data_IF_504019836765
#
_entry.id   IF_504019836765
#
_cell.length_a   1.000
_cell.length_b   1.000
_cell.length_c   1.000
_cell.angle_alpha   90.00
_cell.angle_beta   90.00
_cell.angle_gamma   90.00
#
_symmetry.space_group_name_H-M   'P 1'
#
loop_
_entity.id
_entity.type
_entity.pdbx_description
1 polymer ?
#
# COMPACT_ATOMS: atom_id res chain seq x y z
N UNK A 1 8.27 8.81 8.84
CA UNK A 1 8.54 8.83 7.43
C UNK A 1 6.99 8.34 6.99
N UNK A 2 6.74 8.78 5.61
CA UNK A 2 5.21 8.41 5.23
C UNK A 2 6.03 7.21 4.44
N UNK A 3 4.87 6.45 4.71
CA UNK A 3 4.63 4.51 3.89
C UNK A 3 4.72 4.90 2.67
N UNK A 4 3.58 5.72 2.01
CA UNK A 4 3.50 6.17 0.78
C UNK A 4 4.50 7.43 0.08
N UNK A 5 5.25 7.47 -0.96
CA UNK A 5 5.88 8.67 -1.52
C UNK A 5 5.58 8.51 -2.62
N UNK A 6 4.68 9.79 -3.30
CA UNK A 6 3.82 10.03 -4.39
C UNK A 6 5.26 10.74 -5.60
N UNK A 7 6.32 11.62 -4.53
CA UNK A 7 7.06 12.28 -5.05
C UNK A 7 7.91 11.34 -5.96
N UNK A 8 8.11 9.71 -5.94
CA UNK A 8 8.89 8.29 -6.41
C UNK A 8 8.31 8.59 -7.57
N UNK A 9 9.04 8.01 -8.84
CA UNK A 9 8.32 7.46 -10.28
C UNK A 9 7.72 6.16 -10.02
N UNK A 10 6.63 6.27 -9.90
CA UNK A 10 5.59 4.66 -10.23
C UNK A 10 6.12 3.53 -10.87
N UNK A 11 6.72 2.67 -10.33
CA UNK A 11 6.45 1.13 -11.29
C UNK A 11 6.08 -0.03 -10.07
N UNK A 12 5.39 -0.62 -10.97
CA UNK A 12 5.04 -1.95 -10.15
C UNK A 12 5.97 -2.81 -9.83
N UNK A 13 6.00 -3.31 -8.82
CA UNK A 13 7.10 -4.23 -8.52
C UNK A 13 6.43 -5.61 -7.61
N UNK A 14 7.00 -6.48 -8.66
CA UNK A 14 6.57 -8.57 -8.23
C UNK A 14 7.18 -8.87 -7.89
N UNK A 15 7.02 -9.68 -6.14
CA UNK A 15 8.04 -10.19 -5.51
C UNK A 15 7.48 -11.70 -5.16
N UNK A 16 8.30 -12.64 -4.86
CA UNK A 16 7.74 -14.04 -4.50
C UNK A 16 8.50 -14.35 -2.92
N UNK A 17 7.62 -15.23 -2.25
CA UNK A 17 7.88 -15.92 -1.70
C UNK A 17 7.82 -17.63 -1.81
N UNK A 18 9.49 -18.21 -1.61
CA UNK A 18 9.43 -19.51 -2.02
C UNK A 18 8.78 -21.11 -0.98
N UNK A 19 8.97 -20.82 0.23
CA UNK A 19 8.31 -21.64 1.18
C UNK A 19 7.73 -20.91 2.70
N UNK A 20 6.60 -20.71 2.29
CA UNK A 20 5.68 -20.14 3.35
C UNK A 20 5.56 -20.95 4.78
N UNK A 21 6.28 -22.61 4.85
CA UNK A 21 6.66 -22.71 5.95
C UNK A 21 7.68 -22.37 6.82
N UNK A 22 8.89 -21.66 5.88
CA UNK A 22 9.96 -21.37 6.88
C UNK A 22 10.01 -19.68 6.47
N UNK A 23 9.24 -19.43 7.38
CA UNK A 23 9.66 -17.61 8.53
C UNK A 23 9.74 -17.36 9.37
N UNK A 24 10.72 -16.43 9.86
CA UNK A 24 10.64 -16.05 11.49
C UNK A 24 9.85 -14.94 11.34
N UNK A 25 9.73 -15.64 13.12
CA UNK A 25 8.16 -15.45 14.11
C UNK A 25 8.80 -14.23 14.52
N UNK A 26 7.37 -13.34 14.29
CA UNK A 26 7.17 -11.94 15.38
C UNK A 26 6.41 -11.76 16.05
N UNK A 27 5.99 -11.52 17.05
CA UNK A 27 5.08 -11.27 18.00
C UNK A 27 4.76 -9.57 17.76
N UNK A 28 2.98 -9.62 18.26
CA UNK A 28 2.90 -8.68 18.33
C UNK A 28 3.75 -7.65 19.38
N UNK A 29 3.64 -6.26 19.82
CA UNK A 29 4.04 -5.64 21.18
C UNK A 29 2.64 -5.98 21.76
N UNK A 30 3.01 -5.84 23.11
CA UNK A 30 2.13 -5.64 23.99
C UNK A 30 0.82 -4.20 23.79
N UNK A 31 -0.54 -4.80 23.89
CA UNK A 31 -1.60 -3.71 23.78
C UNK A 31 -2.06 -3.65 22.35
N UNK A 32 -1.93 -5.39 21.71
CA UNK A 32 -2.23 -5.40 20.11
C UNK A 32 -2.43 -7.23 19.93
N UNK A 33 -3.60 -7.47 19.47
CA UNK A 33 -4.17 -8.35 18.82
C UNK A 33 -4.71 -8.65 17.57
N UNK A 34 -4.24 -9.77 17.29
CA UNK A 34 -4.88 -10.35 15.60
C UNK A 34 -6.26 -10.49 15.97
N UNK A 35 -7.17 -10.09 14.85
CA UNK A 35 -8.46 -10.72 14.33
C UNK A 35 -8.58 -11.08 13.34
N UNK A 36 -9.63 -12.23 12.67
CA UNK A 36 -9.92 -12.54 11.62
C UNK A 36 -11.06 -11.62 10.92
N UNK A 37 -11.43 -11.17 9.91
CA UNK A 37 -12.30 -10.66 9.08
C UNK A 37 -13.72 -11.33 9.50
N UNK A 38 -14.76 -10.02 9.86
CA UNK A 38 -15.86 -10.76 10.15
C UNK A 38 -17.23 -9.84 9.32
N UNK A 39 -18.16 -10.69 9.20
CA UNK A 39 -19.27 -9.45 8.32
C UNK A 39 -19.31 -8.33 9.08
N UNK A 40 -18.94 -7.24 8.07
CA UNK A 40 -19.33 -5.90 8.08
C UNK A 40 -17.91 -5.36 8.40
N UNK A 41 -16.92 -6.00 8.27
CA UNK A 41 -15.59 -5.23 8.36
C UNK A 41 -15.12 -4.92 7.19
N UNK A 42 -15.96 -4.48 6.32
CA UNK A 42 -15.30 -3.42 4.86
C UNK A 42 -15.25 -2.28 5.19
N UNK A 43 -15.96 -1.47 5.97
CA UNK A 43 -15.39 -0.07 6.56
C UNK A 43 -14.15 -0.11 7.45
N UNK A 44 -13.92 -1.34 8.19
CA UNK A 44 -12.61 -1.23 8.95
C UNK A 44 -11.74 -1.55 7.86
N UNK A 45 -11.71 -2.27 6.77
CA UNK A 45 -10.74 -2.13 5.81
C UNK A 45 -10.20 -0.74 4.78
N UNK A 46 -11.23 -0.21 4.34
CA UNK A 46 -11.76 1.24 3.77
C UNK A 46 -10.98 2.28 4.66
N UNK A 47 -11.41 2.18 5.93
CA UNK A 47 -10.90 3.32 6.81
C UNK A 47 -9.44 3.24 7.12
N UNK A 48 -8.68 2.00 7.35
CA UNK A 48 -7.05 1.47 7.43
C UNK A 48 -6.52 2.22 6.11
N UNK A 49 -7.11 1.41 4.85
CA UNK A 49 -6.07 2.14 3.44
C UNK A 49 -6.56 3.57 2.97
N UNK A 50 -7.64 3.99 3.25
CA UNK A 50 -7.77 5.58 3.64
C UNK A 50 -6.40 5.88 4.61
N UNK A 51 -6.70 5.49 5.80
CA UNK A 51 -5.73 6.57 7.31
C UNK A 51 -4.00 5.72 6.81
N UNK A 52 -3.72 5.10 6.16
CA UNK A 52 -2.34 4.63 5.55
C UNK A 52 -2.38 5.23 4.55
N UNK A 53 -3.15 5.77 3.62
CA UNK A 53 -2.73 6.74 2.41
C UNK A 53 -2.90 6.42 0.92
N UNK A 54 -3.49 5.04 1.28
CA UNK A 54 -3.54 4.44 -0.52
C UNK A 54 -4.72 5.06 -1.09
N UNK A 55 -5.73 4.73 -0.35
CA UNK A 55 -7.17 5.50 -0.73
C UNK A 55 -7.43 6.78 -0.45
N UNK A 56 -7.99 8.15 -1.59
CA UNK A 56 -8.77 9.19 -1.46
C UNK A 56 -9.94 9.32 -1.41
N UNK A 57 -10.84 8.21 -1.10
CA UNK A 57 -12.53 7.77 -0.96
C UNK A 57 -12.97 6.77 -0.94
N UNK A 58 -13.67 6.79 0.00
CA UNK A 58 -14.30 5.90 0.56
C UNK A 58 -15.55 4.80 -0.60
N UNK A 59 -15.65 5.63 -1.77
CA UNK A 59 -16.43 4.79 -2.78
C UNK A 59 -15.49 3.92 -3.88
N UNK A 60 -13.97 4.53 -3.73
CA UNK A 60 -13.00 3.69 -4.41
C UNK A 60 -12.76 2.59 -3.23
N UNK A 61 -12.36 2.59 -1.99
CA UNK A 61 -12.53 1.17 -1.79
C UNK A 61 -13.49 0.28 -1.32
N UNK A 62 -14.65 0.61 -1.99
CA UNK A 62 -15.92 -0.07 -1.80
C UNK A 62 -15.81 -0.61 -2.97
N UNK A 63 -15.62 -0.04 -4.13
CA UNK A 63 -15.71 -0.16 -5.37
C UNK A 63 -14.37 -1.48 -5.53
N UNK A 64 -13.25 -1.23 -5.05
CA UNK A 64 -12.15 -2.02 -5.03
C UNK A 64 -12.46 -3.56 -4.17
N UNK A 65 -12.66 -3.12 -2.52
CA UNK A 65 -13.10 -3.96 -1.83
C UNK A 65 -14.08 -5.29 -2.66
N UNK A 66 -15.02 -4.90 -3.49
CA UNK A 66 -16.30 -5.82 -3.93
C UNK A 66 -15.57 -5.73 -5.37
N UNK A 67 -14.64 -5.87 -6.24
CA UNK A 67 -13.94 -5.96 -7.22
C UNK A 67 -12.90 -7.17 -6.90
N UNK A 68 -11.91 -6.90 -5.78
CA UNK A 68 -11.50 -8.16 -5.29
C UNK A 68 -11.60 -9.21 -4.17
N UNK A 69 -12.40 -9.11 -3.25
CA UNK A 69 -12.52 -9.85 -2.90
C UNK A 69 -14.36 -10.70 -2.75
N UNK A 70 -15.34 -10.59 -3.68
CA UNK A 70 -16.43 -10.93 -3.92
C UNK A 70 -16.67 -12.33 -4.29
N UNK A 71 -15.61 -12.78 -4.95
CA UNK A 71 -15.52 -13.91 -5.86
C UNK A 71 -15.20 -15.14 -4.43
N UNK A 72 -13.85 -14.78 -3.18
CA UNK A 72 -13.75 -15.78 -2.05
C UNK A 72 -14.24 -15.08 -0.89
N UNK A 73 -15.58 -14.16 -0.87
CA UNK A 73 -16.07 -13.32 0.69
C UNK A 73 -16.10 -14.53 1.48
N UNK A 74 -16.33 -15.52 1.21
CA UNK A 74 -16.64 -16.42 2.48
C UNK A 74 -15.78 -17.10 2.50
N UNK A 75 -14.73 -16.85 2.37
CA UNK A 75 -13.02 -17.41 3.22
C UNK A 75 -12.69 -16.04 3.72
N UNK A 76 -13.26 -15.34 3.71
CA UNK A 76 -12.04 -14.02 4.30
C UNK A 76 -12.51 -14.57 6.05
N UNK A 77 -13.10 -14.58 6.60
CA UNK A 77 -12.65 -15.28 7.57
C UNK A 77 -11.83 -15.99 8.48
N UNK A 78 -10.94 -16.46 7.53
CA UNK A 78 -9.70 -17.57 7.79
C UNK A 78 -8.53 -16.96 7.06
N UNK A 79 -8.88 -16.21 6.01
CA UNK A 79 -7.82 -15.56 4.77
C UNK A 79 -7.26 -14.00 5.53
N UNK A 80 -8.23 -13.06 5.55
CA UNK A 80 -7.97 -12.02 6.13
C UNK A 80 -7.95 -11.31 7.82
N UNK A 81 -6.89 -10.73 7.85
CA UNK A 81 -6.89 -10.52 9.46
C UNK A 81 -6.82 -8.95 9.89
N UNK A 82 -7.09 -8.60 10.43
CA UNK A 82 -6.52 -7.48 11.32
C UNK A 82 -5.73 -6.96 12.45
N UNK A 83 -4.67 -6.49 12.60
CA UNK A 83 -4.69 -5.61 13.75
C UNK A 83 -5.35 -4.90 14.89
N UNK A 84 -5.70 -5.56 15.98
CA UNK A 84 -6.61 -4.36 16.76
C UNK A 84 -5.78 -4.07 18.22
N UNK A 85 -6.05 -2.65 17.86
CA UNK A 85 -5.23 -1.94 19.47
C UNK A 85 -6.25 -2.10 20.77
N UNK A 86 -6.12 -2.88 21.58
CA UNK A 86 -6.40 -3.70 23.06
C UNK A 86 -7.42 -2.24 23.89
N UNK A 87 -6.71 -1.20 23.83
CA UNK A 87 -7.42 -0.28 24.45
C UNK A 87 -8.44 0.64 24.04
N UNK A 88 -8.42 1.05 22.38
CA UNK A 88 -9.63 1.31 21.65
C UNK A 88 -10.10 0.61 21.19
N UNK A 89 -10.21 -0.73 20.93
CA UNK A 89 -10.73 -1.69 20.06
C UNK A 89 -10.97 -1.36 18.57
N UNK A 90 -9.92 -0.58 18.40
CA UNK A 90 -9.80 0.01 16.44
C UNK A 90 -8.72 -1.02 15.85
N UNK A 91 -9.27 -1.24 15.14
CA UNK A 91 -9.13 -2.62 13.86
C UNK A 91 -8.00 -0.84 13.19
N UNK A 92 -6.41 -1.10 13.15
CA UNK A 92 -5.28 0.02 12.93
C UNK A 92 -4.11 -0.86 11.73
N UNK A 93 -4.11 -2.44 11.28
CA UNK A 93 -3.31 -2.94 10.78
C UNK A 93 -4.61 -3.90 10.00
N UNK A 94 -4.23 -4.29 8.54
CA UNK A 94 -4.53 -5.60 7.73
C UNK A 94 -3.81 -5.94 6.66
N UNK A 95 -3.80 -7.33 6.68
CA UNK A 95 -3.38 -7.87 5.48
C UNK A 95 -3.92 -9.09 5.04
N UNK A 96 -4.34 -9.69 3.51
CA UNK A 96 -4.88 -10.41 3.45
C UNK A 96 -4.22 -11.44 2.45
N UNK A 97 -4.77 -13.38 2.37
CA UNK A 97 -4.00 -13.84 1.62
C UNK A 97 -5.30 -14.20 0.55
N UNK A 98 -4.94 -13.83 -0.72
CA UNK A 98 -5.70 -13.38 -1.93
C UNK A 98 -5.81 -14.95 -2.40
N UNK A 99 -6.93 -15.61 -3.15
CA UNK A 99 -6.70 -16.42 -4.48
C UNK A 99 -7.18 -15.78 -5.21
N UNK A 100 -5.88 -16.16 -6.39
CA UNK A 100 -5.44 -15.58 -7.62
C UNK A 100 -6.68 -16.64 -8.34
N UNK A 101 -7.60 -16.13 -9.38
CA UNK A 101 -8.61 -16.68 -10.14
C UNK A 101 -8.16 -17.69 -11.15
N UNK A 102 -7.00 -17.26 -11.47
CA UNK A 102 -5.78 -17.77 -12.50
C UNK A 102 -4.44 -17.78 -12.20
N UNK A 103 -3.60 -19.10 -12.10
CA UNK A 103 -2.17 -18.89 -11.87
C UNK A 103 -1.68 -17.78 -12.64
N UNK A 104 -1.01 -17.04 -11.66
CA UNK A 104 -0.16 -15.98 -11.98
C UNK A 104 1.34 -15.86 -11.67
N UNK A 105 1.87 -16.01 -12.95
CA UNK A 105 3.45 -16.39 -12.81
C UNK A 105 3.69 -18.21 -12.34
N UNK A 106 2.71 -18.60 -12.15
CA UNK A 106 2.24 -19.81 -11.48
C UNK A 106 2.11 -20.32 -10.49
N UNK A 107 1.59 -18.89 -9.79
CA UNK A 107 1.60 -19.33 -8.33
C UNK A 107 -0.12 -19.00 -8.23
N UNK A 108 -0.75 -19.37 -7.02
CA UNK A 108 -2.35 -19.39 -6.64
C UNK A 108 -2.38 -18.90 -5.72
N UNK A 109 -1.69 -18.07 -4.83
CA UNK A 109 -2.10 -17.13 -4.15
C UNK A 109 -0.70 -15.93 -3.68
N UNK A 110 -1.59 -14.62 -3.39
CA UNK A 110 -0.98 -13.40 -2.86
C UNK A 110 -0.78 -12.73 -1.99
N UNK A 111 -0.08 -12.37 -1.38
CA UNK A 111 -0.64 -11.14 0.15
C UNK A 111 -0.45 -10.35 -0.62
N UNK A 112 -2.02 -9.83 -0.10
CA UNK A 112 -2.62 -8.74 -0.93
C UNK A 112 -2.99 -7.24 0.63
N UNK A 113 -2.93 -6.18 0.20
CA UNK A 113 -3.63 -5.19 0.54
C UNK A 113 -2.98 -5.08 2.46
N UNK A 114 -2.01 -5.07 2.34
CA UNK A 114 -0.96 -4.86 3.77
C UNK A 114 -1.24 -3.45 3.89
N UNK A 115 -1.73 -3.15 4.62
CA UNK A 115 -1.62 -1.36 5.30
C UNK A 115 -1.39 -1.38 6.92
N UNK A 116 -1.20 -0.14 7.47
CA UNK A 116 -1.37 -0.08 9.26
C UNK A 116 -1.13 1.57 8.88
N UNK A 117 -2.50 1.61 10.12
CA UNK A 117 -3.05 3.36 9.75
C UNK A 117 -1.79 4.02 10.42
N UNK A 118 -1.58 5.05 9.61
CA UNK A 118 -0.62 6.33 9.56
C UNK A 118 -0.22 6.73 11.28
N UNK A 119 -0.78 6.66 12.22
CA UNK A 119 -1.04 7.37 13.15
C UNK A 119 -0.40 5.66 14.59
N UNK A 120 -0.05 4.36 13.69
CA UNK A 120 0.19 3.32 14.36
C UNK A 120 1.40 2.43 13.56
N UNK A 121 1.83 3.49 12.37
CA UNK A 121 3.53 3.34 12.10
C UNK A 121 4.17 3.76 12.80
N UNK A 122 5.48 2.98 13.07
CA UNK A 122 6.42 3.08 13.34
C UNK A 122 6.66 2.44 14.91
N UNK A 123 5.28 1.54 15.54
CA UNK A 123 4.80 1.18 16.46
C UNK A 123 5.30 -0.84 16.57
N UNK A 124 6.60 -1.04 15.69
CA UNK A 124 6.66 -2.17 15.51
C UNK A 124 5.35 -3.29 14.63
N UNK A 125 4.66 -3.18 14.31
CA UNK A 125 3.69 -3.75 13.96
C UNK A 125 3.24 -4.79 12.98
N UNK A 126 4.46 -4.05 11.59
CA UNK A 126 4.37 -4.98 10.23
C UNK A 126 5.23 -5.59 10.39
N UNK A 127 6.32 -5.96 10.75
CA UNK A 127 6.78 -7.20 10.87
C UNK A 127 6.03 -8.28 11.46
N UNK A 128 5.14 -8.34 12.56
CA UNK A 128 4.07 -9.30 13.18
C UNK A 128 3.27 -9.26 12.02
N UNK A 129 2.82 -8.49 11.39
CA UNK A 129 1.93 -8.89 10.80
C UNK A 129 1.84 -9.49 9.03
N UNK A 130 3.19 -9.02 8.53
CA UNK A 130 3.69 -10.01 7.72
C UNK A 130 4.33 -11.74 8.07
N UNK A 131 5.00 -11.90 9.49
CA UNK A 131 4.86 -13.17 10.09
C UNK A 131 3.29 -13.61 10.27
N UNK A 132 2.40 -13.31 10.29
CA UNK A 132 1.06 -13.57 10.38
C UNK A 132 0.70 -14.30 9.60
N UNK A 133 0.69 -13.57 8.58
CA UNK A 133 0.16 -13.74 6.73
C UNK A 133 0.45 -15.06 6.60
N UNK A 134 2.27 -14.32 6.58
CA UNK A 134 2.92 -16.19 5.94
C UNK A 134 2.29 -16.91 6.66
N UNK A 135 2.40 -17.17 7.70
CA UNK A 135 2.05 -18.44 8.66
C UNK A 135 -0.07 -19.13 8.05
N UNK A 136 -0.46 -18.08 8.08
CA UNK A 136 -1.87 -18.22 7.48
C UNK A 136 -1.48 -18.71 6.17
N UNK A 137 -0.55 -18.11 5.54
CA UNK A 137 -0.31 -18.73 4.31
C UNK A 137 -0.29 -20.41 3.87
N UNK A 138 0.32 -20.67 4.77
CA UNK A 138 0.80 -22.07 5.10
C UNK A 138 0.28 -22.91 5.76
N UNK A 139 -0.72 -22.42 6.79
CA UNK A 139 -1.71 -22.76 7.52
C UNK A 139 -2.94 -23.28 6.15
N UNK A 140 -3.03 -22.65 5.44
CA UNK A 140 -4.42 -22.77 4.00
C UNK A 140 -3.74 -23.93 2.88
N UNK A 141 -2.78 -23.79 3.18
CA UNK A 141 -1.48 -25.12 2.00
C UNK A 141 -1.13 -24.24 0.89
N UNK A 142 -0.42 -23.05 0.64
CA UNK A 142 0.10 -22.03 -0.43
C UNK A 142 1.53 -22.49 0.16
N UNK A 143 1.82 -22.93 -0.58
CA UNK A 143 3.82 -23.64 -0.76
C UNK A 143 4.76 -22.19 -0.90
N UNK A 144 4.38 -21.68 -2.33
CA UNK A 144 4.91 -20.70 -2.29
C UNK A 144 3.80 -19.46 -2.67
N UNK A 145 3.96 -18.17 -2.48
CA UNK A 145 3.10 -17.04 -2.99
C UNK A 145 3.94 -15.51 -3.68
N UNK A 146 2.75 -15.03 -4.39
CA UNK A 146 3.34 -13.51 -5.13
C UNK A 146 2.79 -12.17 -4.06
N UNK A 147 3.81 -11.60 -4.11
CA UNK A 147 3.18 -10.10 -3.79
C UNK A 147 3.15 -8.89 -5.32
N UNK A 148 2.41 -7.91 -4.95
CA UNK A 148 2.39 -6.76 -5.86
C UNK A 148 2.67 -6.05 -4.93
N UNK A 149 3.80 -5.20 -5.23
CA UNK A 149 4.43 -3.75 -4.44
C UNK A 149 4.43 -2.64 -5.47
N UNK A 150 5.12 -1.29 -5.41
CA UNK A 150 5.32 -0.43 -6.20
C UNK A 150 6.82 0.40 -5.26
N UNK A 151 7.21 1.18 -6.13
CA UNK A 151 8.51 1.98 -5.46
C UNK A 151 8.18 3.22 -4.88
N UNK A 152 6.46 3.34 -4.80
CA UNK A 152 6.50 4.61 -4.56
C UNK A 152 6.05 3.89 -2.92
N UNK A 153 5.72 3.19 -2.49
CA UNK A 153 5.92 2.21 -1.52
C UNK A 153 7.22 1.67 -0.88
N UNK A 154 8.37 2.41 -1.15
CA UNK A 154 9.52 1.54 -1.16
C UNK A 154 10.27 0.63 -0.07
N UNK A 155 9.03 1.28 1.30
CA UNK A 155 9.24 0.88 2.82
C UNK A 155 8.77 -0.58 2.96
N UNK A 156 7.84 -0.28 2.17
CA UNK A 156 6.88 -2.37 2.53
C UNK A 156 7.85 -2.75 1.53
N UNK A 157 8.09 -2.45 0.04
CA UNK A 157 9.01 -3.60 -0.40
C UNK A 157 10.69 -3.70 0.03
N UNK A 158 10.82 -2.80 0.58
CA UNK A 158 12.41 -3.21 1.18
C UNK A 158 11.92 -4.24 2.65
N UNK A 159 10.73 -4.40 3.38
CA UNK A 159 9.92 -5.05 4.31
C UNK A 159 10.43 -6.35 4.07
N UNK A 160 9.63 -6.33 2.53
CA UNK A 160 9.68 -7.62 1.96
C UNK A 160 10.56 -8.49 1.92
N UNK A 161 11.48 -7.72 0.70
CA UNK A 161 12.87 -8.33 0.83
C UNK A 161 13.48 -8.50 2.44
N UNK A 162 13.51 -7.75 3.10
CA UNK A 162 14.13 -8.03 4.46
C UNK A 162 13.60 -9.07 5.35
N UNK A 163 12.01 -10.01 4.83
CA UNK A 163 11.40 -11.04 5.14
C UNK A 163 11.70 -12.19 4.34
N UNK A 164 12.78 -12.04 3.00
CA UNK A 164 13.08 -12.84 3.12
C UNK A 164 12.73 -13.14 1.09
N UNK A 165 11.50 -12.54 0.77
CA UNK A 165 10.58 -11.94 -0.65
C UNK A 165 12.18 -11.70 -1.19
N UNK A 166 11.72 -12.35 -2.80
CA UNK A 166 12.87 -12.15 -3.80
C UNK A 166 12.20 -11.90 -4.74
N UNK A 167 13.06 -11.03 -5.50
CA UNK A 167 11.85 -10.50 -6.88
C UNK A 167 11.90 -11.43 -7.93
N UNK A 168 10.56 -10.79 -8.66
CA UNK A 168 9.98 -11.81 -9.78
C UNK A 168 10.03 -11.25 -11.08
N UNK A 169 9.34 -10.24 -11.16
CA UNK A 169 9.36 -9.36 -12.74
C UNK A 169 11.01 -8.90 -12.96
N UNK A 170 11.96 -9.59 -12.98
CA UNK A 170 13.37 -8.92 -13.24
C UNK A 170 13.55 -8.18 -14.33
N UNK A 171 12.76 -8.20 -15.12
CA UNK A 171 12.50 -7.36 -16.02
C UNK A 171 12.01 -5.85 -15.80
N UNK A 172 11.79 -5.82 -14.98
CA UNK A 172 11.42 -4.19 -14.42
C UNK A 172 12.47 -3.62 -14.20
N UNK A 173 13.97 -3.31 -14.71
CA UNK A 173 15.02 -3.05 -14.31
C UNK A 173 14.96 -1.28 -13.54
N UNK A 174 14.61 -0.67 -14.31
CA UNK A 174 13.97 0.56 -13.32
C UNK A 174 13.46 0.71 -12.55
N UNK A 175 12.28 0.15 -12.05
CA UNK A 175 11.73 0.21 -10.46
C UNK A 175 12.74 -0.36 -9.38
N UNK A 176 13.44 -1.63 -9.87
CA UNK A 176 14.06 -2.46 -8.71
C UNK A 176 15.79 -1.88 -8.60
N UNK A 177 16.26 -0.49 -9.87
CA UNK A 177 16.97 0.39 -9.65
C UNK A 177 16.72 1.36 -8.48
N UNK A 178 15.51 1.93 -8.87
CA UNK A 178 15.16 2.81 -8.06
C UNK A 178 14.84 2.58 -6.50
N UNK A 179 14.33 1.11 -6.35
CA UNK A 179 13.97 0.20 -4.84
C UNK A 179 16.11 -0.19 -4.65
N UNK A 180 17.01 0.17 -5.06
CA UNK A 180 18.28 -0.61 -4.90
C UNK A 180 18.88 0.80 -4.43
N UNK A 181 18.29 2.09 -4.86
CA UNK A 181 19.29 3.02 -4.71
C UNK A 181 18.58 3.58 -3.19
N UNK A 182 17.49 3.67 -3.22
CA UNK A 182 16.78 4.11 -1.81
C UNK A 182 16.66 3.15 -0.85
N UNK A 183 17.03 1.80 -0.93
CA UNK A 183 17.01 1.06 0.55
C UNK A 183 18.45 0.69 0.58
N UNK A 184 19.26 0.48 -0.61
CA UNK A 184 20.69 -0.32 -0.66
C UNK A 184 20.61 -1.39 -0.30
N UNK A 185 19.96 -2.12 -0.43
CA UNK A 185 19.83 -3.48 -0.36
C UNK A 185 20.78 -4.72 -0.77
N UNK A 186 20.64 -5.53 -0.04
CA UNK A 186 21.99 -6.16 -0.66
C UNK A 186 21.00 -7.61 -2.07
N UNK A 187 20.07 -7.85 -2.09
CA UNK A 187 18.75 -8.41 -2.70
C UNK A 187 19.26 -7.91 -4.03
N UNK A 188 18.96 -6.97 -4.03
CA UNK A 188 18.87 -5.73 -5.27
C UNK A 188 20.83 -5.83 -5.98
N UNK A 189 22.00 -5.68 -5.62
CA UNK A 189 23.15 -5.85 -5.85
C UNK A 189 23.40 -6.07 -7.26
N UNK A 190 22.53 -6.18 -7.98
CA UNK A 190 22.37 -6.87 -9.73
C UNK A 190 21.82 -5.63 -10.43
N UNK A 191 21.15 -4.56 -9.53
CA UNK A 191 20.43 -3.37 -10.40
C UNK A 191 21.55 -2.01 -9.83
N UNK A 192 21.04 -1.04 -10.91
CA UNK A 192 22.17 0.15 -10.70
C UNK A 192 21.47 0.74 -10.15
N UNK A 193 22.47 1.82 -9.41
CA UNK A 193 22.38 2.70 -8.80
C UNK A 193 22.04 4.21 -9.29
N UNK A 194 21.24 5.08 -9.05
CA UNK A 194 20.44 5.53 -9.63
C UNK A 194 20.52 7.34 -9.77
N UNK A 195 20.84 8.37 -10.52
CA UNK A 195 20.61 9.40 -10.25
C UNK A 195 19.62 9.95 -9.37
N UNK A 196 19.34 11.40 -9.01
CA UNK A 196 17.96 11.83 -7.76
C UNK A 196 17.26 12.27 -9.47
N UNK A 197 17.43 12.41 -10.45
CA UNK A 197 16.04 12.87 -11.62
C UNK A 197 15.63 11.91 -12.14
N UNK A 198 16.27 10.44 -12.03
CA UNK A 198 15.89 9.38 -12.51
C UNK A 198 14.99 8.74 -11.38
N UNK A 199 15.09 9.13 -10.13
CA UNK A 199 14.26 8.36 -8.93
C UNK A 199 12.59 8.95 -8.78
N UNK A 200 12.68 10.53 -8.67
CA UNK A 200 11.37 11.30 -8.82
C UNK A 200 10.97 11.93 -9.88
N UNK A 201 9.69 11.85 -9.66
CA UNK A 201 9.02 12.47 -10.61
C UNK A 201 8.55 14.23 -10.52
N UNK A 202 9.35 14.80 -10.68
CA UNK A 202 9.46 16.45 -11.02
C UNK A 202 8.17 17.27 -10.66
N UNK A 203 6.97 16.73 -11.05
CA UNK A 203 5.00 16.80 -11.71
C UNK A 203 4.92 17.04 -10.15
N UNK A 204 5.07 15.29 -9.85
CA UNK A 204 4.69 14.93 -8.18
C UNK A 204 5.04 15.70 -6.87
N UNK A 205 6.17 16.37 -7.22
CA UNK A 205 6.95 17.25 -6.36
C UNK A 205 6.69 18.23 -6.56
N UNK A 206 6.39 19.02 -7.43
CA UNK A 206 5.70 19.87 -7.68
C UNK A 206 3.96 20.23 -7.22
N UNK A 207 3.19 18.97 -7.72
CA UNK A 207 2.47 18.96 -7.23
C UNK A 207 1.87 19.04 -5.33
N UNK A 208 2.81 18.06 -5.15
CA UNK A 208 2.69 17.96 -3.20
C UNK A 208 3.39 19.18 -2.87
N UNK A 209 4.23 20.24 -3.33
CA UNK A 209 4.62 21.30 -2.65
C UNK A 209 2.95 22.63 -2.98
N UNK A 210 2.37 22.39 -3.28
CA UNK A 210 1.48 23.05 -4.05
C UNK A 210 0.07 22.57 -2.90
N UNK A 211 -0.03 21.76 -2.74
CA UNK A 211 -0.93 20.74 -1.93
C UNK A 211 -0.64 21.09 -0.37
N UNK A 212 0.93 20.98 -0.25
CA UNK A 212 1.28 21.29 1.44
C UNK A 212 0.64 23.10 1.66
N UNK A 213 1.07 24.00 0.70
CA UNK A 213 0.31 25.21 0.72
C UNK A 213 -0.81 25.56 0.79
N UNK A 214 -1.78 24.47 0.39
CA UNK A 214 -3.39 24.45 0.63
C UNK A 214 -3.68 24.23 1.85
N UNK A 215 -3.10 23.27 2.20
CA UNK A 215 -3.31 22.01 3.42
C UNK A 215 -2.26 22.99 4.52
N UNK A 216 -1.79 24.10 4.56
CA UNK A 216 -0.96 24.73 5.79
C UNK A 216 -0.02 23.35 6.62
N UNK A 217 0.42 22.68 5.53
CA UNK A 217 1.45 21.70 5.99
C UNK A 217 0.61 20.89 6.76
N UNK A 218 -0.49 20.41 7.03
CA UNK A 218 -1.21 19.20 7.89
C UNK A 218 -0.77 18.05 6.93
N UNK A 219 -1.28 16.98 7.91
CA UNK A 219 -1.14 15.79 7.35
C UNK A 219 -2.56 14.98 5.98
N UNK A 220 -2.67 14.87 4.87
CA UNK A 220 -3.20 14.54 4.28
C UNK A 220 -2.48 13.45 3.31
N UNK A 221 -3.75 12.84 2.51
CA UNK A 221 -3.16 11.62 1.45
C UNK A 221 -4.11 12.30 0.16
N UNK A 222 -2.92 11.74 -0.76
CA UNK A 222 -3.31 12.44 -2.22
C UNK A 222 -3.05 11.31 -2.98
N UNK A 223 -3.64 11.60 -4.51
CA UNK A 223 -3.60 10.28 -5.36
C UNK A 223 -3.36 11.52 -6.64
N UNK A 224 -2.54 10.91 -7.46
CA UNK A 224 -2.71 11.83 -9.23
C UNK A 224 -3.36 10.42 -10.00
N UNK A 225 -4.12 10.96 -10.72
CA UNK A 225 -4.65 10.07 -11.94
C UNK A 225 -5.09 10.90 -13.33
N UNK A 226 -4.35 10.09 -14.38
CA UNK A 226 -4.35 10.08 -15.88
C UNK A 226 -5.87 9.61 -16.21
N UNK A 227 -6.86 10.68 -16.52
CA UNK A 227 -7.69 10.01 -16.97
C UNK A 227 -7.92 10.96 -18.35
N UNK A 228 -8.78 10.30 -19.30
CA UNK A 228 -9.37 11.24 -19.94
C UNK A 228 -8.18 12.38 -20.54
N UNK A 229 -7.00 12.54 -20.81
CA UNK A 229 -6.15 13.73 -21.46
C UNK A 229 -6.31 14.55 -19.87
N UNK A 230 -6.68 14.31 -19.03
CA UNK A 230 -6.48 15.19 -18.35
C UNK A 230 -5.61 14.57 -16.69
N UNK A 231 -5.07 15.53 -15.67
CA UNK A 231 -4.53 14.89 -14.33
C UNK A 231 -5.78 14.94 -13.72
N UNK A 232 -6.08 14.19 -12.88
CA UNK A 232 -6.68 14.90 -11.69
C UNK A 232 -5.76 14.05 -10.51
N UNK A 233 -5.95 15.33 -9.49
CA UNK A 233 -5.22 15.29 -8.15
C UNK A 233 -6.47 15.06 -7.13
N UNK A 234 -6.63 13.68 -6.17
CA UNK A 234 -7.50 13.58 -5.37
C UNK A 234 -6.74 13.76 -3.93
N UNK A 235 -7.80 14.48 -2.98
CA UNK A 235 -6.83 14.83 -1.94
C UNK A 235 -7.98 14.15 -0.35
N UNK A 236 -7.27 13.27 0.13
CA UNK A 236 -8.05 13.11 1.95
C UNK A 236 -7.45 14.03 2.35
N UNK A 237 -8.21 14.91 3.28
CA UNK A 237 -7.35 15.61 4.65
C UNK A 237 -8.94 15.81 4.93
N UNK A 238 -9.02 15.79 6.55
CA UNK A 238 -9.86 15.74 7.54
C UNK A 238 -11.50 15.26 7.65
N UNK A 239 -11.45 13.84 6.87
CA UNK A 239 -12.36 13.16 6.71
C UNK A 239 -13.38 14.10 5.34
N UNK A 240 -12.83 14.15 4.35
CA UNK A 240 -12.98 14.90 3.15
C UNK A 240 -12.31 14.84 2.07
N UNK A 241 -13.03 14.71 0.78
CA UNK A 241 -11.98 14.25 0.05
C UNK A 241 -12.69 15.76 -0.91
N UNK A 242 -11.09 16.45 -1.91
CA UNK A 242 -10.93 17.19 -2.20
C UNK A 242 -10.56 16.43 -4.18
N UNK A 243 -11.07 17.01 -4.88
CA UNK A 243 -10.58 17.03 -6.42
C UNK A 243 -9.96 18.70 -6.99
N UNK A 244 -9.28 18.20 -7.54
CA UNK A 244 -8.39 19.05 -8.17
C UNK A 244 -8.01 18.86 -9.62
N UNK A 245 -8.31 19.95 -10.26
CA UNK A 245 -7.56 19.91 -11.75
C UNK A 245 -6.79 20.08 -11.93
N UNK A 246 -5.45 19.72 -12.29
CA UNK A 246 -4.10 19.80 -12.86
C UNK A 246 -3.66 20.65 -14.25
N UNK A 247 -3.26 21.98 -14.23
CA UNK A 247 -2.77 22.53 -15.47
C UNK A 247 -1.15 22.38 -15.87
N UNK A 248 -0.82 22.35 -16.70
CA UNK A 248 0.58 22.81 -17.05
C UNK A 248 0.62 23.98 -17.59
N UNK A 249 1.17 24.92 -17.91
CA UNK A 249 1.07 26.26 -18.43
C UNK A 249 2.39 26.74 -17.95
N UNK A 250 3.34 26.72 -19.09
CA UNK A 250 4.72 27.06 -19.08
C UNK A 250 5.49 26.57 -17.86
N UNK A 251 6.01 25.27 -18.19
CA UNK A 251 6.37 24.80 -17.52
C UNK A 251 6.01 24.84 -15.71
N UNK A 252 5.09 25.16 -15.69
CA UNK A 252 4.34 25.07 -13.90
C UNK A 252 3.21 24.50 -13.80
N UNK A 253 2.90 24.02 -12.79
CA UNK A 253 1.83 23.52 -12.27
C UNK A 253 0.69 24.39 -11.51
N UNK A 254 -0.56 24.01 -11.94
CA UNK A 254 -1.40 25.37 -10.71
C UNK A 254 -2.49 23.89 -10.69
N UNK A 255 -3.14 23.50 -9.53
CA UNK A 255 -4.08 23.02 -8.75
C UNK A 255 -5.50 23.94 -9.06
N UNK A 256 -6.63 23.46 -9.24
CA UNK A 256 -7.53 23.84 -9.42
C UNK A 256 -8.82 23.01 -8.76
N UNK A 257 -9.12 23.71 -7.30
CA UNK A 257 -10.59 22.75 -6.83
C UNK A 257 -11.90 22.65 -7.83
N UNK A 258 -11.84 21.66 -7.95
CA UNK A 258 -13.49 21.34 -8.56
C UNK A 258 -14.46 20.77 -7.86
N UNK A 259 -14.26 19.94 -6.81
CA UNK A 259 -15.14 19.13 -5.89
C UNK A 259 -14.46 19.29 -4.22
N UNK A 260 -15.14 19.43 -3.48
CA UNK A 260 -15.31 18.80 -2.32
C UNK A 260 -16.49 18.35 -1.85
N UNK A 261 -16.26 16.98 -1.52
CA UNK A 261 -17.18 15.60 -1.04
C UNK A 261 -16.99 15.85 0.47
N UNK A 262 -18.04 16.06 1.58
CA UNK A 262 -18.03 16.02 3.14
C UNK A 262 -18.43 14.48 3.24
N UNK A 263 -17.83 14.34 4.31
CA UNK A 263 -18.57 12.48 4.39
C UNK A 263 -19.01 12.47 6.13
N UNK A 264 -19.77 12.55 6.10
CA UNK A 264 -20.51 12.28 7.71
C UNK A 264 -19.66 11.20 8.29
N UNK A 265 -19.08 11.21 9.50
CA UNK A 265 -18.98 10.29 10.48
C UNK A 265 -20.16 9.56 10.65
#
# INVERSE_FOLDING_TARGET
>A
MKSYDNTIKYYELLMFYEDTSIYEKHLLPEGFHFEFYKDGDMNNWINIHIESGEFCAIEEGINIFHNFYDSFIHELDKRYIFIVDDITNEKVGTATISLLSEKEYGYNGAVDWVAIKRDYQGRKLSRPLIAKILGIASELGHKDIILHTQTTTWLAAKLYLDFGFNVLNKEERIGWSILKTLTNHSKLSEYEVLEKEDIYDKRNIEIELQLKQIFKNSNFNYSVWYKNGLHNVYVYYEYNTYEYKYFEEKDKIRLAEVKNKKYKR
#
